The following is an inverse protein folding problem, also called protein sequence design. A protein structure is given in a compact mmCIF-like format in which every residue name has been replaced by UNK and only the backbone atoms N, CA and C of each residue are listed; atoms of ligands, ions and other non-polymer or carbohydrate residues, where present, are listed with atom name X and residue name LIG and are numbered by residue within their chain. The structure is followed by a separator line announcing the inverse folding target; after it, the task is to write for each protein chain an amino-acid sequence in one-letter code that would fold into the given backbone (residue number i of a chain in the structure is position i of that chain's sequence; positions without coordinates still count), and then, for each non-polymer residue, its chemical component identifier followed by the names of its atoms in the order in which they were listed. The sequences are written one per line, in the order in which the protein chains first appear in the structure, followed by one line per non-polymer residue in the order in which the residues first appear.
data_IF_794613262107
#
_entry.id   IF_794613262107
#
_cell.length_a   1.000
_cell.length_b   1.000
_cell.length_c   1.000
_cell.angle_alpha   90.00
_cell.angle_beta   90.00
_cell.angle_gamma   90.00
#
_symmetry.space_group_name_H-M   'P 1'
#
loop_
_entity.id
_entity.type
_entity.pdbx_description
1 polymer ?
#
# COMPACT_ATOMS: atom_id res chain seq x y z
N UNK A 1 11.07 30.41 27.25
CA UNK A 1 11.18 30.68 26.56
C UNK A 1 11.28 29.38 24.68
N UNK A 2 9.88 29.33 24.03
CA UNK A 2 9.51 28.57 23.15
C UNK A 2 10.14 29.33 22.06
N UNK A 3 11.19 28.46 21.04
CA UNK A 3 11.72 28.21 19.92
C UNK A 3 10.92 27.21 19.53
N UNK A 4 10.00 26.92 18.60
CA UNK A 4 9.57 27.76 17.41
C UNK A 4 10.71 27.39 16.15
N UNK A 5 10.71 26.00 16.17
CA UNK A 5 10.97 25.92 14.73
C UNK A 5 10.51 25.63 13.56
N UNK A 6 10.27 26.62 12.62
CA UNK A 6 9.27 26.96 11.87
C UNK A 6 9.65 26.33 10.17
N UNK A 7 9.03 25.11 9.57
CA UNK A 7 8.97 25.04 8.46
C UNK A 7 10.37 24.47 7.72
N UNK A 8 10.38 23.40 6.72
CA UNK A 8 10.23 22.79 5.74
C UNK A 8 11.68 22.65 5.18
N UNK A 9 12.54 21.50 5.40
CA UNK A 9 13.53 20.92 4.48
C UNK A 9 12.63 19.82 3.79
N UNK A 10 11.30 20.18 2.95
CA UNK A 10 11.29 19.54 1.23
C UNK A 10 12.42 19.17 0.29
N UNK A 11 13.75 18.42 1.12
CA UNK A 11 14.64 18.34 0.21
C UNK A 11 14.29 17.11 -0.14
N UNK A 12 14.57 16.19 -1.22
CA UNK A 12 14.44 15.08 -1.71
C UNK A 12 15.71 13.87 -0.85
N UNK A 13 14.78 13.38 0.22
CA UNK A 13 15.72 12.75 0.56
C UNK A 13 15.90 11.20 0.46
N UNK A 14 16.71 10.94 0.49
CA UNK A 14 17.01 9.40 0.08
C UNK A 14 16.59 8.11 1.06
N UNK A 15 15.76 7.04 0.53
CA UNK A 15 15.10 6.24 1.37
C UNK A 15 16.61 5.14 1.78
N UNK A 16 16.89 5.16 3.38
CA UNK A 16 18.18 4.62 3.74
C UNK A 16 18.16 2.54 2.85
N UNK A 17 19.29 2.78 2.91
CA UNK A 17 19.74 0.83 2.47
C UNK A 17 18.58 0.38 3.49
N UNK A 18 17.95 -0.75 2.84
CA UNK A 18 17.69 -2.18 3.57
C UNK A 18 16.54 -1.42 4.22
N UNK A 19 15.77 -0.32 3.48
CA UNK A 19 14.16 0.47 4.31
C UNK A 19 13.27 0.52 2.62
N UNK A 20 12.53 0.68 3.33
CA UNK A 20 11.59 1.03 1.90
C UNK A 20 10.47 2.38 2.45
N UNK A 21 10.21 3.37 1.56
CA UNK A 21 9.41 4.38 1.56
C UNK A 21 8.36 3.92 0.76
N UNK A 22 7.12 3.82 2.10
CA UNK A 22 5.49 3.09 1.63
C UNK A 22 4.53 4.85 1.30
N UNK A 23 3.82 4.26 0.43
CA UNK A 23 2.39 5.26 0.50
C UNK A 23 1.14 4.39 0.30
N UNK A 24 0.38 5.11 1.07
CA UNK A 24 -0.98 4.12 1.25
C UNK A 24 -1.44 4.55 -0.44
N UNK A 25 -2.53 4.17 -1.02
CA UNK A 25 -3.18 4.39 -2.07
C UNK A 25 -4.35 5.69 -2.09
N UNK A 26 -4.58 5.30 -1.12
CA UNK A 26 -5.58 6.81 -0.78
C UNK A 26 -4.42 7.88 0.22
N UNK A 27 -4.00 8.84 -0.63
CA UNK A 27 -3.26 10.07 -0.32
C UNK A 27 -3.64 10.73 0.78
N UNK A 28 -5.09 10.91 0.83
CA UNK A 28 -5.38 11.86 1.74
C UNK A 28 -5.56 11.67 3.38
N UNK A 29 -5.87 10.15 3.36
CA UNK A 29 -6.35 9.56 4.69
C UNK A 29 -5.04 8.63 4.88
N UNK A 30 -4.37 8.19 4.33
CA UNK A 30 -3.40 7.15 4.89
C UNK A 30 -2.42 8.06 5.55
N UNK A 31 -2.05 6.98 6.40
CA UNK A 31 -0.79 7.28 7.66
C UNK A 31 0.31 6.34 7.51
N UNK A 32 1.39 7.12 6.11
CA UNK A 32 2.44 6.35 5.73
C UNK A 32 3.71 7.11 5.57
N UNK A 33 5.16 6.60 5.31
CA UNK A 33 6.10 7.32 5.28
C UNK A 33 6.24 8.90 5.60
N UNK A 34 5.50 9.28 4.81
CA UNK A 34 5.33 10.87 4.71
C UNK A 34 5.11 11.10 6.34
N UNK A 35 4.40 10.13 7.27
CA UNK A 35 4.62 10.84 8.50
C UNK A 35 5.09 9.93 9.74
N UNK A 36 5.69 8.93 9.03
CA UNK A 36 6.54 8.22 10.28
C UNK A 36 7.42 7.50 9.62
N UNK A 37 8.29 8.14 8.43
CA UNK A 37 9.06 7.58 7.79
C UNK A 37 9.66 6.38 7.12
N UNK A 38 10.65 6.00 6.68
CA UNK A 38 10.78 4.54 5.92
C UNK A 38 10.98 3.60 6.93
N UNK A 39 10.53 2.56 6.81
CA UNK A 39 10.40 1.11 7.20
C UNK A 39 11.59 0.09 7.04
N UNK A 40 11.93 -0.58 7.85
CA UNK A 40 13.09 -1.85 7.68
C UNK A 40 12.17 -2.64 6.42
N UNK A 41 13.05 -3.43 6.26
CA UNK A 41 12.65 -4.23 4.74
C UNK A 41 12.70 -5.55 5.74
N UNK A 42 12.95 -6.06 6.94
CA UNK A 42 13.00 -7.09 7.73
C UNK A 42 11.62 -7.11 8.13
N UNK A 43 10.97 -5.70 8.56
CA UNK A 43 9.57 -5.44 8.91
C UNK A 43 8.33 -6.15 8.23
N UNK A 44 9.05 -6.57 6.62
CA UNK A 44 7.83 -6.85 5.82
C UNK A 44 7.38 -8.42 5.43
N UNK A 45 6.40 -8.63 6.05
CA UNK A 45 6.04 -9.67 6.27
C UNK A 45 5.88 -10.50 4.75
N UNK A 46 5.52 -10.04 3.52
CA UNK A 46 5.44 -10.25 2.28
C UNK A 46 4.64 -9.29 1.27
N UNK A 47 4.71 -9.99 0.49
CA UNK A 47 4.30 -9.06 -0.94
C UNK A 47 2.95 -9.50 -1.36
N UNK A 48 2.00 -8.67 -1.52
CA UNK A 48 0.28 -8.73 -2.22
C UNK A 48 0.68 -9.02 -3.67
N UNK A 49 0.60 -10.17 -3.96
CA UNK A 49 0.29 -10.59 -5.53
C UNK A 49 -0.43 -10.83 -6.24
N UNK A 50 -1.64 -11.23 -5.49
CA UNK A 50 -3.20 -11.17 -5.71
C UNK A 50 -3.91 -10.68 -4.95
N UNK A 51 -5.45 -10.31 -5.66
CA UNK A 51 -6.45 -10.06 -4.76
C UNK A 51 -7.40 -11.09 -6.09
N UNK A 52 -8.09 -12.78 -4.95
CA UNK A 52 -9.04 -13.55 -5.59
C UNK A 52 -10.25 -12.94 -5.20
N UNK A 53 -10.96 -12.16 -6.41
CA UNK A 53 -12.03 -11.68 -6.26
C UNK A 53 -12.91 -12.57 -6.75
N UNK A 54 -14.52 -13.19 -5.88
CA UNK A 54 -15.24 -14.34 -6.00
C UNK A 54 -14.82 -15.51 -6.04
N UNK A 55 -14.84 -16.01 -4.92
CA UNK A 55 -14.80 -17.26 -4.25
C UNK A 55 -16.19 -18.10 -4.00
N UNK A 56 -16.94 -17.62 -4.69
CA UNK A 56 -18.44 -18.41 -4.77
C UNK A 56 -18.63 -18.82 -6.54
N UNK A 57 -19.31 -19.99 -5.88
CA UNK A 57 -19.77 -21.02 -6.99
C UNK A 57 -20.70 -21.05 -7.84
N UNK A 58 -20.96 -19.83 -8.18
CA UNK A 58 -22.30 -19.37 -8.68
C UNK A 58 -22.42 -19.51 -10.38
N UNK A 59 -21.01 -19.49 -11.03
CA UNK A 59 -20.02 -19.21 -12.43
C UNK A 59 -20.09 -20.77 -12.66
N UNK A 60 -20.48 -21.94 -12.66
CA UNK A 60 -20.28 -23.17 -13.14
C UNK A 60 -21.51 -23.47 -13.99
N UNK A 61 -22.23 -23.27 -14.53
CA UNK A 61 -23.57 -23.00 -14.98
C UNK A 61 -23.81 -22.05 -15.93
N UNK A 62 -23.74 -22.05 -17.07
CA UNK A 62 -24.44 -21.76 -18.10
C UNK A 62 -23.40 -21.95 -19.72
N UNK A 63 -23.46 -23.34 -19.87
CA UNK A 63 -22.96 -23.85 -20.86
C UNK A 63 -24.02 -25.03 -21.40
N UNK A 64 -25.50 -25.34 -21.05
CA UNK A 64 -26.27 -26.23 -20.91
C UNK A 64 -27.75 -25.90 -21.58
N UNK A 65 -27.91 -24.34 -22.16
CA UNK A 65 -29.37 -23.86 -23.07
C UNK A 65 -29.22 -22.95 -24.51
N UNK A 66 -28.92 -24.26 -24.99
CA UNK A 66 -28.81 -24.22 -26.96
C UNK A 66 -29.02 -26.01 -27.54
N UNK A 67 -29.93 -26.16 -26.74
CA UNK A 67 -30.48 -27.59 -27.70
C UNK A 67 -32.20 -28.17 -26.64
N UNK A 68 -32.97 -27.02 -27.53
CA UNK A 68 -34.46 -27.15 -27.62
C UNK A 68 -34.70 -26.26 -29.11
#
# INVERSE_FOLDING_TARGET
TRAGSTATTSGRSRCPAGHVFMLGDDRALSRDSRTFGPVPEDALAGRLLARVWRWRADRVGSLARGLD
#
